data_IF_683757813511
#
_entry.id   IF_683757813511
#
_cell.length_a   1.000
_cell.length_b   1.000
_cell.length_c   1.000
_cell.angle_alpha   90.00
_cell.angle_beta   90.00
_cell.angle_gamma   90.00
#
_symmetry.space_group_name_H-M   'P 1'
#
loop_
_entity.id
_entity.type
_entity.pdbx_description
1 polymer ?
#
# COMPACT_ATOMS: atom_id res chain seq x y z
N UNK A 1 14.79 -17.40 17.08
CA UNK A 1 13.44 -16.53 17.95
C UNK A 1 12.89 -15.61 16.83
N UNK A 2 13.61 -15.27 15.76
CA UNK A 2 13.86 -13.97 15.22
C UNK A 2 12.72 -14.24 13.77
N UNK A 3 13.10 -15.44 12.92
CA UNK A 3 12.40 -15.30 12.01
C UNK A 3 10.78 -15.36 12.41
N UNK A 4 10.00 -15.54 13.64
CA UNK A 4 8.56 -15.15 13.51
C UNK A 4 8.51 -13.64 13.83
N UNK A 5 9.22 -12.95 14.54
CA UNK A 5 9.19 -11.49 14.06
C UNK A 5 9.16 -11.00 12.95
N UNK A 6 10.27 -11.33 12.36
CA UNK A 6 9.93 -10.76 10.56
C UNK A 6 8.82 -11.09 9.91
N UNK A 7 8.46 -12.50 10.04
CA UNK A 7 7.27 -12.98 9.45
C UNK A 7 6.12 -12.22 10.00
N UNK A 8 5.75 -11.73 11.40
CA UNK A 8 4.70 -11.45 11.81
C UNK A 8 4.88 -9.62 11.00
N UNK A 9 6.14 -9.18 11.19
CA UNK A 9 6.24 -8.30 10.45
C UNK A 9 5.17 -7.92 9.04
N UNK A 10 6.17 -8.89 8.59
CA UNK A 10 5.38 -9.29 6.75
C UNK A 10 4.01 -8.96 6.56
N UNK A 11 3.62 -10.43 7.61
CA UNK A 11 2.05 -10.30 7.35
C UNK A 11 1.01 -9.00 8.19
N UNK A 12 1.27 -8.44 9.06
CA UNK A 12 1.58 -7.05 9.11
C UNK A 12 0.96 -6.03 8.61
N UNK A 13 2.48 -5.54 7.40
CA UNK A 13 2.73 -5.31 6.53
C UNK A 13 1.81 -5.22 5.74
N UNK A 14 1.63 -6.63 5.15
CA UNK A 14 0.81 -7.00 4.09
C UNK A 14 -0.61 -6.71 4.56
N UNK A 15 -1.48 -6.79 5.54
CA UNK A 15 -2.52 -6.39 5.94
C UNK A 15 -2.97 -4.67 6.10
N UNK A 16 -1.76 -4.36 6.47
CA UNK A 16 -1.77 -3.00 6.43
C UNK A 16 -2.22 -2.23 4.85
N UNK A 17 -0.95 -2.64 4.17
CA UNK A 17 -1.11 -2.07 2.38
C UNK A 17 -2.24 -2.78 1.86
N UNK A 18 -2.56 -3.82 1.83
CA UNK A 18 -4.47 -4.24 1.84
C UNK A 18 -5.32 -3.37 1.92
N UNK A 19 -5.98 -3.46 3.01
CA UNK A 19 -6.42 -2.13 3.94
C UNK A 19 -6.15 -0.67 3.10
N UNK A 20 -5.60 -0.27 2.98
CA UNK A 20 -4.79 1.11 2.49
C UNK A 20 -4.90 1.47 0.58
N UNK A 21 -4.69 0.02 0.05
CA UNK A 21 -5.01 0.04 -1.11
C UNK A 21 -6.37 -0.44 -1.51
N UNK A 22 -7.28 -0.86 -0.89
CA UNK A 22 -9.01 -0.76 -0.98
C UNK A 22 -10.00 0.26 -0.58
N UNK A 23 -9.05 0.77 0.69
CA UNK A 23 -9.49 2.51 0.76
C UNK A 23 -9.36 3.05 -0.42
N UNK A 24 -8.82 3.21 -0.89
CA UNK A 24 -7.93 4.43 -2.11
C UNK A 24 -8.75 4.08 -3.58
N UNK A 25 -9.25 2.50 -3.32
CA UNK A 25 -9.46 2.02 -4.39
C UNK A 25 -11.20 2.47 -4.55
N UNK A 26 -11.53 2.09 -3.24
CA UNK A 26 -12.87 2.65 -3.07
C UNK A 26 -12.91 4.24 -3.16
N UNK A 27 -12.68 5.09 -2.92
CA UNK A 27 -12.66 6.37 -3.48
C UNK A 27 -12.28 6.68 -4.41
N UNK A 28 -11.35 6.11 -5.02
CA UNK A 28 -10.75 6.41 -6.59
C UNK A 28 -12.56 5.87 -7.58
N UNK A 29 -12.72 5.12 -7.46
CA UNK A 29 -14.53 4.71 -8.09
C UNK A 29 -15.14 5.87 -7.72
N UNK A 30 -15.23 5.77 -6.56
CA UNK A 30 -16.33 7.11 -5.78
C UNK A 30 -16.07 8.39 -6.83
N UNK A 31 -14.69 8.82 -6.83
CA UNK A 31 -14.36 10.20 -7.16
C UNK A 31 -14.44 9.98 -8.96
N UNK A 32 -14.29 8.99 -9.43
CA UNK A 32 -14.63 8.58 -11.14
C UNK A 32 -15.58 8.82 -11.50
N UNK A 33 -16.82 8.62 -10.54
CA UNK A 33 -18.66 8.28 -10.73
C UNK A 33 -18.57 9.74 -10.62
N UNK A 34 -18.25 10.88 -9.31
CA UNK A 34 -18.86 12.16 -8.53
C UNK A 34 -18.29 13.07 -9.43
N UNK A 35 -17.06 13.12 -9.32
CA UNK A 35 -15.79 13.50 -9.69
C UNK A 35 -15.42 13.92 -11.32
N UNK A 36 -15.72 13.17 -11.99
CA UNK A 36 -15.58 13.51 -13.37
C UNK A 36 -16.34 14.22 -14.30
N UNK A 37 -17.51 14.65 -13.46
CA UNK A 37 -18.48 15.28 -14.14
C UNK A 37 -18.49 16.67 -13.67
N UNK A 38 -17.18 17.17 -12.74
CA UNK A 38 -17.03 18.00 -12.07
C UNK A 38 -15.57 18.44 -12.29
N UNK A 39 -14.46 17.64 -12.45
CA UNK A 39 -13.01 18.05 -12.64
C UNK A 39 -12.85 17.90 -14.14
N UNK A 40 -12.17 19.04 -14.49
CA UNK A 40 -11.58 19.08 -16.04
C UNK A 40 -10.42 17.55 -16.26
N UNK A 41 -10.93 17.07 -16.97
CA UNK A 41 -10.17 15.15 -17.38
C UNK A 41 -8.72 16.05 -18.25
N UNK A 42 -8.87 17.23 -18.08
CA UNK A 42 -7.69 17.77 -19.08
C UNK A 42 -6.64 18.71 -18.66
N UNK A 43 -6.31 18.43 -17.32
CA UNK A 43 -5.42 19.07 -16.32
C UNK A 43 -3.94 18.20 -16.72
N UNK A 44 -4.10 16.59 -16.53
CA UNK A 44 -3.29 15.88 -16.38
C UNK A 44 -2.35 15.36 -17.28
N UNK A 45 -1.22 15.34 -17.65
CA UNK A 45 -0.36 15.44 -18.43
C UNK A 45 0.09 13.76 -18.91
N UNK A 46 -0.24 12.86 -17.72
CA UNK A 46 0.14 11.65 -17.92
C UNK A 46 -1.15 10.67 -17.16
N UNK A 47 -1.21 9.55 -16.95
CA UNK A 47 -2.57 8.97 -16.39
C UNK A 47 -2.53 8.85 -14.68
N UNK A 48 -3.32 9.73 -14.58
CA UNK A 48 -3.54 9.90 -12.87
C UNK A 48 -3.94 8.44 -12.28
N UNK A 49 -3.13 8.71 -10.74
CA UNK A 49 -2.95 6.89 -10.19
C UNK A 49 -4.37 6.69 -9.67
N UNK A 50 -5.29 7.38 -9.86
CA UNK A 50 -6.60 6.97 -9.33
C UNK A 50 -7.56 6.13 -10.41
N UNK A 51 -7.03 6.68 -11.73
CA UNK A 51 -7.47 6.03 -12.98
C UNK A 51 -6.65 4.89 -13.39
N UNK A 52 -5.47 4.42 -12.87
CA UNK A 52 -4.72 3.21 -12.99
C UNK A 52 -4.87 2.23 -12.10
N UNK A 53 -5.38 2.47 -10.39
CA UNK A 53 -5.91 1.62 -9.86
C UNK A 53 -7.47 1.52 -10.05
N UNK A 54 -8.24 1.68 -10.92
CA UNK A 54 -9.46 1.28 -10.76
C UNK A 54 -8.99 0.20 -12.62
N UNK A 55 -8.09 0.94 -13.15
CA UNK A 55 -8.14 -0.22 -14.73
C UNK A 55 -7.41 -1.46 -14.25
N UNK A 56 -6.57 -1.13 -13.21
CA UNK A 56 -5.88 -2.12 -13.00
C UNK A 56 -5.89 -2.87 -11.32
N UNK A 57 -6.84 -2.82 -11.14
CA UNK A 57 -6.97 -3.51 -9.61
C UNK A 57 -6.44 -4.06 -8.82
N UNK A 58 -5.62 -5.48 -9.50
CA UNK A 58 -4.69 -6.59 -8.93
C UNK A 58 -4.00 -5.96 -8.86
N UNK A 59 -3.00 -5.28 -9.88
CA UNK A 59 -1.81 -4.60 -10.16
C UNK A 59 -0.95 -3.61 -9.02
N UNK A 60 -2.48 -2.89 -8.86
CA UNK A 60 -2.34 -1.63 -7.99
C UNK A 60 -2.12 -2.44 -6.44
N UNK A 61 -2.94 -3.13 -6.07
CA UNK A 61 -3.46 -4.19 -5.29
C UNK A 61 -1.73 -4.80 -4.55
N UNK A 62 -1.40 -5.36 -5.56
CA UNK A 62 -0.14 -6.02 -5.28
C UNK A 62 0.62 -5.30 -5.00
N UNK A 63 0.87 -4.19 -5.72
CA UNK A 63 2.31 -3.32 -5.91
C UNK A 63 2.36 -3.04 -3.99
N UNK A 64 1.05 -2.12 -3.48
CA UNK A 64 1.34 -1.54 -2.22
C UNK A 64 1.35 -2.42 -1.33
N UNK A 65 0.37 -3.89 -1.65
CA UNK A 65 1.09 -4.95 -0.72
C UNK A 65 2.13 -4.73 -0.34
N UNK A 66 2.78 -5.09 -1.59
CA UNK A 66 4.55 -5.83 -1.41
C UNK A 66 5.32 -4.40 -0.85
N UNK A 67 5.08 -3.29 -1.07
CA UNK A 67 5.86 -1.87 -0.45
C UNK A 67 5.67 -2.11 0.94
N UNK A 68 3.66 -1.98 1.72
CA UNK A 68 3.97 -2.32 2.65
C UNK A 68 4.44 -3.72 3.58
N UNK A 69 4.90 -4.31 2.94
CA UNK A 69 5.04 -6.00 3.16
C UNK A 69 6.71 -5.71 3.68
N UNK A 70 7.17 -5.19 2.37
CA UNK A 70 9.09 -4.45 2.61
C UNK A 70 9.20 -4.04 3.54
N UNK A 71 8.18 -2.66 4.15
CA UNK A 71 8.38 -1.97 5.54
C UNK A 71 8.31 -2.68 6.75
N UNK A 72 6.81 -3.55 6.39
CA UNK A 72 7.38 -4.72 7.43
C UNK A 72 8.37 -5.00 8.29
N UNK A 73 8.64 -5.76 7.49
CA UNK A 73 10.11 -6.45 7.26
C UNK A 73 11.27 -5.39 7.70
N UNK A 74 11.30 -4.66 6.80
CA UNK A 74 12.69 -3.29 7.50
C UNK A 74 12.38 -3.14 8.81
N UNK A 75 11.24 -2.68 9.62
CA UNK A 75 11.09 -2.24 10.78
C UNK A 75 11.32 -3.49 11.95
N UNK A 76 10.96 -4.58 11.97
CA UNK A 76 10.88 -5.83 12.22
C UNK A 76 12.71 -6.22 12.22
N UNK A 77 13.08 -6.25 11.30
CA UNK A 77 14.68 -6.26 11.41
C UNK A 77 15.23 -5.19 12.28
N UNK A 78 14.54 -3.70 12.21
CA UNK A 78 15.60 -2.60 12.78
C UNK A 78 14.82 -2.53 14.44
N UNK A 79 14.02 -3.21 14.88
CA UNK A 79 13.67 -3.41 16.45
C UNK A 79 14.66 -4.61 16.92
N UNK A 80 14.73 -6.03 16.35
CA UNK A 80 15.45 -7.06 15.94
C UNK A 80 17.06 -6.68 16.44
N UNK A 81 17.38 -5.95 15.59
CA UNK A 81 19.13 -5.23 15.77
C UNK A 81 19.34 -4.42 17.38
N UNK A 82 18.17 -3.71 17.95
CA UNK A 82 17.79 -2.72 18.33
C UNK A 82 17.83 -3.59 19.74
N UNK A 83 16.91 -4.94 19.61
CA UNK A 83 17.26 -5.39 21.17
C UNK A 83 18.21 -6.52 21.35
N UNK A 84 19.21 -6.87 19.90
CA UNK A 84 20.35 -7.73 20.65
C UNK A 84 21.77 -7.06 20.47
N UNK A 85 21.61 -5.33 20.80
CA UNK A 85 21.98 -4.46 21.54
C UNK A 85 22.29 -4.18 22.85
N UNK A 86 20.81 -4.57 23.27
CA UNK A 86 20.71 -4.33 25.00
C UNK A 86 20.99 -5.45 25.36
N UNK A 87 21.47 -6.56 25.13
CA UNK A 87 22.11 -7.67 26.01
C UNK A 87 23.21 -7.46 25.67
#
# INVERSE_FOLDING_TARGET
>A
MDNKIEILGIVLGSIQGFILAKVYQSWAILYSIEGSSIAGKYTWTNTPMWEFSIKNPTIFLSIIVMIFALFGLFISKTYLNEKNKKC
#
